data_IF_904492420531
#
_entry.id   IF_904492420531
#
_cell.length_a   1.000
_cell.length_b   1.000
_cell.length_c   1.000
_cell.angle_alpha   90.00
_cell.angle_beta   90.00
_cell.angle_gamma   90.00
#
_symmetry.space_group_name_H-M   'P 1'
#
loop_
_entity.id
_entity.type
_entity.pdbx_description
1 polymer ?
#
# COMPACT_ATOMS: atom_id res chain seq x y z
N UNK A 1 -8.51 -14.46 7.45
CA UNK A 1 -7.76 -13.45 6.16
C UNK A 1 -7.85 -13.59 5.21
N UNK A 2 -8.02 -12.61 4.36
CA UNK A 2 -8.30 -13.43 3.10
C UNK A 2 -6.67 -12.71 2.61
N UNK A 3 -6.30 -12.78 1.11
CA UNK A 3 -5.36 -12.23 0.14
C UNK A 3 -5.51 -10.64 0.26
N UNK A 4 -6.95 -10.13 0.28
CA UNK A 4 -7.54 -8.59 -0.31
C UNK A 4 -7.09 -8.38 1.36
N UNK A 5 -7.21 -8.52 2.43
CA UNK A 5 -7.17 -8.74 3.93
C UNK A 5 -5.13 -8.01 4.25
N UNK A 6 -4.80 -8.71 3.43
CA UNK A 6 -3.36 -8.85 3.83
C UNK A 6 -2.80 -7.33 3.15
N UNK A 7 -3.32 -7.46 1.91
CA UNK A 7 -2.50 -6.61 0.84
C UNK A 7 -3.07 -5.24 1.16
N UNK A 8 -4.33 -5.24 1.84
CA UNK A 8 -4.74 -4.11 2.49
C UNK A 8 -3.54 -3.56 4.07
N UNK A 9 -3.86 -4.84 4.77
CA UNK A 9 -3.00 -4.77 6.35
C UNK A 9 -1.71 -3.93 5.59
N UNK A 10 -1.03 -5.08 4.52
CA UNK A 10 0.30 -4.36 3.67
C UNK A 10 0.74 -2.39 4.09
N UNK A 11 -0.84 -2.41 3.33
CA UNK A 11 -0.82 -0.91 2.78
C UNK A 11 -0.63 0.13 4.28
N UNK A 12 -1.30 -0.61 4.96
CA UNK A 12 -1.68 0.35 6.29
C UNK A 12 -0.22 0.41 6.89
N UNK A 13 0.28 -0.48 7.14
CA UNK A 13 1.74 -1.02 7.99
C UNK A 13 2.69 0.22 7.31
N UNK A 14 2.80 -0.01 5.88
CA UNK A 14 3.62 0.65 5.02
C UNK A 14 3.38 2.34 5.34
N UNK A 15 1.76 2.61 5.26
CA UNK A 15 1.96 4.28 5.70
C UNK A 15 2.23 4.34 6.59
N UNK A 16 2.09 3.87 7.83
CA UNK A 16 2.40 3.58 9.15
C UNK A 16 4.22 3.84 8.97
N UNK A 17 4.83 3.13 8.90
CA UNK A 17 6.02 3.62 8.77
C UNK A 17 6.47 4.70 8.07
N UNK A 18 5.71 4.87 6.93
CA UNK A 18 5.95 6.10 6.26
C UNK A 18 6.11 8.05 7.50
N UNK A 19 4.96 7.31 7.68
CA UNK A 19 4.51 8.37 8.77
C UNK A 19 5.16 9.02 10.05
N UNK A 20 5.85 7.88 10.61
CA UNK A 20 7.19 7.53 11.45
C UNK A 20 8.19 7.61 11.25
N UNK A 21 8.89 7.47 9.91
CA UNK A 21 10.11 7.91 9.23
C UNK A 21 10.03 9.66 8.99
N UNK A 22 8.41 10.20 8.22
CA UNK A 22 8.34 11.95 7.99
C UNK A 22 9.11 12.23 9.86
N UNK A 23 8.12 12.04 10.67
CA UNK A 23 8.81 12.21 11.97
C UNK A 23 9.64 12.48 12.49
N UNK A 24 10.71 11.35 12.06
CA UNK A 24 12.05 11.22 12.10
C UNK A 24 12.79 12.25 10.77
N UNK A 25 12.36 12.40 9.98
CA UNK A 25 12.86 13.52 9.02
C UNK A 25 13.59 15.03 9.98
N UNK A 26 12.44 14.88 10.85
CA UNK A 26 12.67 16.15 11.57
C UNK A 26 13.49 16.18 12.34
N UNK A 27 14.46 15.23 11.99
CA UNK A 27 16.13 15.19 13.26
C UNK A 27 17.17 15.52 11.96
N UNK A 28 16.57 15.70 11.15
CA UNK A 28 17.71 16.37 9.71
C UNK A 28 18.84 15.38 9.69
N UNK A 29 19.23 14.06 10.00
CA UNK A 29 19.81 13.30 9.45
C UNK A 29 19.87 12.44 8.66
N UNK A 30 21.51 12.15 8.05
CA UNK A 30 21.55 11.85 7.06
C UNK A 30 20.74 10.02 6.78
N UNK A 31 20.81 9.31 7.99
CA UNK A 31 20.07 8.39 8.35
C UNK A 31 18.42 8.46 8.13
N UNK A 32 17.95 9.75 8.68
CA UNK A 32 16.49 10.07 8.94
C UNK A 32 16.00 9.97 7.20
N UNK A 33 17.05 10.43 6.67
CA UNK A 33 16.69 10.85 5.06
C UNK A 33 16.52 9.54 4.18
N UNK A 34 17.48 8.55 4.37
CA UNK A 34 17.51 7.34 3.55
C UNK A 34 16.28 6.53 3.81
N UNK A 35 16.25 6.77 5.35
CA UNK A 35 14.86 5.61 5.88
C UNK A 35 13.82 6.81 5.54
N UNK A 36 13.65 7.81 5.28
CA UNK A 36 12.29 8.14 4.95
C UNK A 36 12.17 8.38 3.60
N UNK A 37 12.90 8.10 1.99
CA UNK A 37 13.19 7.38 1.08
C UNK A 37 12.95 6.05 0.92
N UNK A 38 13.48 6.01 1.96
CA UNK A 38 13.09 3.64 1.53
C UNK A 38 11.47 3.52 1.93
N UNK A 39 11.01 4.19 3.13
CA UNK A 39 9.60 4.14 3.33
C UNK A 39 8.51 4.92 2.04
N UNK A 40 9.02 5.73 1.47
CA UNK A 40 7.86 6.60 0.35
C UNK A 40 8.17 5.54 -0.07
N UNK A 41 9.11 4.74 -1.04
CA UNK A 41 9.13 3.59 -1.87
C UNK A 41 8.07 2.28 -1.32
N UNK A 42 8.37 2.01 -0.34
CA UNK A 42 7.65 0.93 0.38
C UNK A 42 6.23 1.47 -0.09
N UNK A 43 6.03 2.35 0.71
CA UNK A 43 4.02 2.63 0.63
C UNK A 43 3.62 3.03 -0.62
N UNK A 44 4.30 3.78 -1.65
CA UNK A 44 3.97 3.39 -3.51
C UNK A 44 4.03 2.67 -3.81
N UNK A 45 4.44 1.36 -3.49
CA UNK A 45 4.63 0.47 -3.92
C UNK A 45 3.44 -0.58 -3.04
N UNK A 46 3.36 -0.56 -2.08
CA UNK A 46 1.46 -1.36 -1.24
C UNK A 46 0.63 -0.93 -1.67
N UNK A 47 0.98 0.67 -1.99
CA UNK A 47 -0.51 1.31 -2.67
C UNK A 47 -0.56 0.91 -4.29
N UNK A 48 0.22 0.44 -4.65
CA UNK A 48 -0.05 0.10 -6.66
C UNK A 48 -0.29 -1.31 -6.16
N UNK A 49 -0.08 -1.97 -4.95
CA UNK A 49 -0.45 -3.46 -5.22
C UNK A 49 -1.77 -3.02 -4.64
N UNK A 50 -2.18 -2.51 -4.00
CA UNK A 50 -3.78 -2.46 -3.25
C UNK A 50 -4.75 -1.88 -4.40
N UNK A 51 -4.11 -0.83 -5.29
CA UNK A 51 -5.04 -0.68 -6.42
C UNK A 51 -5.11 -1.23 -7.43
N UNK A 52 -4.18 -2.47 -7.44
CA UNK A 52 -4.08 -3.75 -9.04
C UNK A 52 -5.14 -4.54 -8.17
N UNK A 53 -5.06 -4.48 -6.71
CA UNK A 53 -6.21 -5.89 -6.74
C UNK A 53 -7.69 -5.32 -6.36
N UNK A 54 -7.54 -3.90 -5.80
CA UNK A 54 -9.26 -3.41 -6.17
C UNK A 54 -9.98 -3.15 -7.74
N UNK A 55 -8.99 -3.27 -8.17
CA UNK A 55 -9.29 -3.68 -9.97
C UNK A 55 -9.76 -4.74 -10.23
N UNK A 56 -8.68 -5.63 -10.13
CA UNK A 56 -9.07 -7.09 -10.19
C UNK A 56 -10.30 -7.73 -9.64
N UNK A 57 -10.67 -7.37 -8.41
CA UNK A 57 -11.94 -7.36 -7.54
C UNK A 57 -13.33 -6.60 -8.48
N UNK A 58 -12.97 -5.91 -9.07
CA UNK A 58 -14.23 -5.47 -9.64
C UNK A 58 -14.46 -5.66 -10.71
N UNK A 59 -13.48 -6.12 -11.89
CA UNK A 59 -13.72 -6.81 -12.91
C UNK A 59 -14.06 -8.26 -12.75
N UNK A 60 -14.06 -8.84 -11.61
CA UNK A 60 -14.72 -10.27 -11.05
C UNK A 60 -16.01 -10.01 -10.78
N UNK A 61 -16.41 -9.05 -10.13
CA UNK A 61 -17.72 -8.79 -10.23
C UNK A 61 -18.78 -8.63 -11.19
N UNK A 62 -17.77 -7.30 -12.36
CA UNK A 62 -18.64 -7.44 -13.04
C UNK A 62 -18.82 -8.75 -14.17
N UNK A 63 -17.72 -9.54 -14.32
CA UNK A 63 -17.50 -11.00 -15.33
C UNK A 63 -18.59 -11.74 -14.61
N UNK A 64 -18.88 -12.21 -13.40
CA UNK A 64 -19.87 -12.99 -12.89
C UNK A 64 -21.27 -12.37 -13.05
N UNK A 65 -21.24 -10.93 -13.08
CA UNK A 65 -22.77 -10.55 -13.51
C UNK A 65 -22.81 -10.58 -15.35
N UNK A 66 -22.04 -10.64 -16.13
CA UNK A 66 -22.40 -11.13 -17.20
C UNK A 66 -22.87 -12.47 -17.43
N UNK A 67 -22.15 -13.44 -16.93
CA UNK A 67 -22.58 -14.76 -17.21
C UNK A 67 -24.08 -15.17 -16.65
N UNK A 68 -24.69 -14.48 -15.80
CA UNK A 68 -25.88 -14.75 -14.92
C UNK A 68 -27.47 -14.20 -16.21
N UNK A 69 -26.99 -13.93 -16.91
CA UNK A 69 -27.78 -13.32 -18.36
C UNK A 69 -27.89 -13.88 -19.26
#
# INVERSE_FOLDING_TARGET
MTYEDRIEQQREEARRELVAAELELASGTEAARVRYARALHEADLAEARAQRQARERQRHQLSWRLAAG
#
